data_IF_489833685687
#
_entry.id   IF_489833685687
#
_cell.length_a   1.000
_cell.length_b   1.000
_cell.length_c   1.000
_cell.angle_alpha   90.00
_cell.angle_beta   90.00
_cell.angle_gamma   90.00
#
_symmetry.space_group_name_H-M   'P 1'
#
loop_
_entity.id
_entity.type
_entity.pdbx_description
1 polymer ?
#
# COMPACT_ATOMS: atom_id res chain seq x y z
N UNK A 1 -14.08 -8.78 1.02
CA UNK A 1 -12.71 -8.54 1.65
C UNK A 1 -11.71 -8.99 0.46
N UNK A 2 -12.05 -9.71 -0.86
CA UNK A 2 -10.58 -9.92 -1.42
C UNK A 2 -11.00 -8.53 -2.28
N UNK A 3 -11.87 -8.07 -2.98
CA UNK A 3 -12.00 -7.07 -3.76
C UNK A 3 -11.38 -5.77 -2.94
N UNK A 4 -10.93 -5.12 -1.36
CA UNK A 4 -10.26 -4.24 -1.36
C UNK A 4 -9.00 -4.54 -1.20
N UNK A 5 -8.62 -5.81 -1.28
CA UNK A 5 -7.02 -5.96 -1.17
C UNK A 5 -6.70 -5.90 -2.74
N UNK A 6 -7.47 -6.63 -3.50
CA UNK A 6 -7.16 -6.13 -4.94
C UNK A 6 -6.84 -4.74 -5.39
N UNK A 7 -7.92 -4.21 -5.30
CA UNK A 7 -7.92 -2.75 -5.49
C UNK A 7 -6.69 -1.96 -4.67
N UNK A 8 -6.38 -2.50 -3.34
CA UNK A 8 -5.41 -1.64 -2.65
C UNK A 8 -4.09 -2.21 -3.58
N UNK A 9 -3.85 -3.28 -3.57
CA UNK A 9 -2.60 -4.11 -4.57
C UNK A 9 -2.75 -2.98 -5.92
N UNK A 10 -3.64 -2.59 -6.97
CA UNK A 10 -3.61 -2.30 -7.91
C UNK A 10 -3.23 -0.39 -8.07
N UNK A 11 -3.50 0.26 -6.86
CA UNK A 11 -3.73 1.46 -6.34
C UNK A 11 -2.11 1.67 -6.13
N UNK A 12 -1.22 0.51 -5.38
CA UNK A 12 -0.01 0.79 -5.18
C UNK A 12 1.20 0.48 -6.46
N UNK A 13 0.66 -0.52 -7.27
CA UNK A 13 1.67 -0.82 -8.21
C UNK A 13 1.22 0.60 -9.39
N UNK A 14 0.01 1.17 -9.22
CA UNK A 14 0.15 2.76 -9.96
C UNK A 14 0.80 3.76 -9.24
N UNK A 15 0.52 3.54 -7.90
CA UNK A 15 1.62 4.96 -7.19
C UNK A 15 3.32 4.38 -7.27
N UNK A 16 3.93 3.40 -7.82
CA UNK A 16 5.04 3.09 -7.64
C UNK A 16 5.20 3.65 -9.18
N UNK A 17 4.32 3.23 -10.02
CA UNK A 17 4.63 3.49 -11.54
C UNK A 17 5.20 4.56 -12.24
N UNK A 18 4.55 5.68 -11.24
CA UNK A 18 5.05 6.93 -11.34
C UNK A 18 3.73 7.79 -11.77
N UNK A 19 2.48 8.09 -11.41
CA UNK A 19 1.30 8.88 -12.06
C UNK A 19 1.93 10.20 -12.66
N UNK A 20 1.10 10.97 -13.39
CA UNK A 20 0.74 12.60 -13.41
C UNK A 20 0.64 12.83 -12.37
N UNK A 21 0.86 14.01 -11.93
CA UNK A 21 0.71 14.79 -10.47
C UNK A 21 -0.24 15.37 -10.02
N UNK A 22 -1.70 14.91 -11.21
CA UNK A 22 -2.58 14.94 -10.56
C UNK A 22 -3.58 13.68 -9.91
N UNK A 23 -2.77 12.63 -10.68
CA UNK A 23 -3.67 11.24 -10.36
C UNK A 23 -2.48 10.79 -8.92
N UNK A 24 -1.12 10.82 -8.65
CA UNK A 24 -0.95 10.43 -7.24
C UNK A 24 -1.81 10.85 -6.33
N UNK A 25 -2.38 11.99 -6.13
CA UNK A 25 -2.95 12.58 -5.10
C UNK A 25 -4.54 11.95 -4.66
N UNK A 26 -4.87 11.74 -5.91
CA UNK A 26 -6.09 10.48 -5.89
C UNK A 26 -5.71 9.43 -5.59
N UNK A 27 -4.80 8.92 -5.67
CA UNK A 27 -4.80 7.29 -5.37
C UNK A 27 -4.50 7.17 -3.93
N UNK A 28 -3.44 8.40 -3.21
CA UNK A 28 -2.87 8.45 -1.80
C UNK A 28 -4.61 8.73 -0.85
N UNK A 29 -5.51 9.48 -0.95
CA UNK A 29 -6.89 9.92 -0.77
C UNK A 29 -7.81 8.71 -0.52
N UNK A 30 -7.35 7.77 -1.72
CA UNK A 30 -8.55 6.24 -1.94
C UNK A 30 -7.50 5.32 -0.50
N UNK A 31 -6.03 5.34 -0.82
CA UNK A 31 -5.77 3.99 -0.33
C UNK A 31 -5.84 4.23 1.36
N UNK A 32 -5.62 6.17 1.70
CA UNK A 32 -6.20 6.09 3.47
C UNK A 32 -7.45 5.76 3.67
N UNK A 33 -8.40 5.86 3.26
CA UNK A 33 -10.00 4.95 3.32
C UNK A 33 -9.55 3.64 2.93
N UNK A 34 -8.70 2.67 2.40
CA UNK A 34 -9.08 1.45 2.61
C UNK A 34 -8.00 1.04 3.20
N UNK A 35 -6.76 1.37 3.34
CA UNK A 35 -5.49 0.84 4.40
C UNK A 35 -6.35 0.62 5.78
N UNK A 36 -6.13 -0.60 6.37
CA UNK A 36 -6.35 -0.93 7.84
C UNK A 36 -5.07 -0.20 8.40
N UNK A 37 -3.86 -0.63 7.99
CA UNK A 37 -2.37 -0.39 9.10
C UNK A 37 -2.66 1.56 8.22
N UNK A 38 -2.49 2.21 9.50
CA UNK A 38 -2.32 3.90 9.29
C UNK A 38 -0.63 4.36 8.68
N UNK A 39 -0.03 3.14 8.77
CA UNK A 39 1.63 3.38 8.43
C UNK A 39 2.31 2.40 7.34
N UNK A 40 0.77 2.33 6.54
CA UNK A 40 0.92 1.74 5.21
C UNK A 40 2.41 1.91 4.02
N UNK A 41 2.42 3.81 4.31
CA UNK A 41 3.30 4.47 3.19
C UNK A 41 4.63 4.23 3.99
N UNK A 42 4.74 4.51 4.96
CA UNK A 42 6.06 3.95 6.05
C UNK A 42 6.88 3.19 5.58
N UNK A 43 5.95 1.83 5.20
CA UNK A 43 6.77 0.76 4.40
C UNK A 43 7.38 0.59 2.75
N UNK A 44 6.62 1.50 2.69
CA UNK A 44 7.10 2.26 1.21
C UNK A 44 8.39 3.17 0.84
N UNK A 45 8.02 4.23 1.38
CA UNK A 45 9.15 5.12 1.40
C UNK A 45 10.47 4.85 2.63
N UNK A 46 9.92 4.22 3.56
CA UNK A 46 11.34 4.39 4.68
C UNK A 46 11.66 2.69 5.74
N UNK A 47 11.75 1.61 4.59
CA UNK A 47 11.80 -0.09 4.56
C UNK A 47 11.91 -0.18 3.51
N UNK A 48 12.84 -1.16 3.28
CA UNK A 48 13.20 -2.17 2.24
C UNK A 48 12.90 -3.72 2.84
N UNK A 49 11.77 -3.58 3.91
CA UNK A 49 11.25 -4.87 4.31
C UNK A 49 10.71 -5.82 2.74
N UNK A 50 10.30 -4.89 1.87
CA UNK A 50 9.55 -5.55 0.94
C UNK A 50 10.24 -4.97 -0.75
N UNK A 51 11.33 -4.51 -0.90
CA UNK A 51 12.10 -4.46 -1.84
C UNK A 51 12.93 -5.93 -2.26
N UNK A 52 12.82 -6.60 -3.35
CA UNK A 52 13.32 -7.66 -3.84
C UNK A 52 14.44 -7.61 -5.10
N UNK A 53 15.19 -8.54 -5.02
CA UNK A 53 16.36 -8.21 -6.55
C UNK A 53 15.31 -7.95 -7.93
N UNK A 54 13.99 -8.54 -7.97
CA UNK A 54 12.86 -8.34 -9.23
C UNK A 54 12.08 -6.90 -9.29
N UNK A 55 12.31 -6.20 -7.86
CA UNK A 55 11.30 -4.89 -8.26
C UNK A 55 10.73 -5.14 -6.54
N UNK A 56 9.46 -4.88 -6.00
CA UNK A 56 8.71 -4.75 -5.09
C UNK A 56 7.38 -6.04 -4.52
N UNK A 57 7.83 -6.65 -3.19
CA UNK A 57 7.31 -7.77 -3.06
C UNK A 57 5.33 -7.12 -2.80
N UNK A 58 4.52 -6.97 -3.51
CA UNK A 58 3.52 -5.99 -3.26
C UNK A 58 2.65 -7.25 -2.88
N UNK A 59 2.63 -8.74 -2.98
CA UNK A 59 1.49 -9.62 -2.27
C UNK A 59 2.07 -9.44 -0.50
N UNK A 60 3.45 -9.49 -0.40
CA UNK A 60 4.07 -9.47 1.13
C UNK A 60 3.41 -7.92 1.89
N UNK A 61 3.63 -7.58 1.38
CA UNK A 61 3.57 -5.71 1.34
C UNK A 61 1.85 -5.82 1.73
N UNK A 62 0.61 -6.16 0.95
CA UNK A 62 -0.35 -6.17 0.95
C UNK A 62 -0.74 -6.70 2.24
N UNK A 63 -0.33 -8.12 2.24
CA UNK A 63 -0.83 -9.05 3.45
C UNK A 63 -0.28 -8.57 4.53
N UNK A 64 0.76 -8.01 4.84
CA UNK A 64 1.64 -6.93 5.98
C UNK A 64 0.20 -5.84 6.78
N UNK A 65 0.28 -5.13 5.68
CA UNK A 65 -0.66 -3.96 5.62
C UNK A 65 -2.79 -5.07 6.23
N UNK A 66 -3.03 -5.52 5.63
CA UNK A 66 -4.00 -6.11 5.80
C UNK A 66 -4.07 -6.90 7.16
N UNK A 67 -3.04 -7.48 7.65
CA UNK A 67 -2.86 -7.95 9.05
C UNK A 67 -2.89 -7.12 10.35
N UNK A 68 -2.46 -5.97 10.07
CA UNK A 68 -3.05 -4.67 11.14
C UNK A 68 -4.12 -5.22 11.97
N UNK A 69 -4.01 -5.16 13.29
CA UNK A 69 -4.69 -5.18 14.07
C UNK A 69 -4.43 -3.73 15.38
N UNK A 70 -5.42 -3.13 15.06
CA UNK A 70 -5.62 -1.97 16.47
C UNK A 70 -5.21 -2.38 17.90
N UNK A 71 -4.17 -2.00 18.49
CA UNK A 71 -3.67 -2.15 19.51
C UNK A 71 -5.29 -1.66 20.51
N UNK A 72 -6.24 -2.24 21.23
CA UNK A 72 -7.06 -1.52 21.78
C UNK A 72 -6.43 -1.09 23.36
N UNK A 73 -6.40 0.17 23.39
CA UNK A 73 -5.85 0.38 24.93
C UNK A 73 -6.82 0.65 25.77
#
# INVERSE_FOLDING_TARGET
MCELKEEFKTLIIELLEVPEEGRERKIIERLDKIAPDPEYMNYIYSCEEFETEGGFDIDGYTKKVFSYKPILL
#
